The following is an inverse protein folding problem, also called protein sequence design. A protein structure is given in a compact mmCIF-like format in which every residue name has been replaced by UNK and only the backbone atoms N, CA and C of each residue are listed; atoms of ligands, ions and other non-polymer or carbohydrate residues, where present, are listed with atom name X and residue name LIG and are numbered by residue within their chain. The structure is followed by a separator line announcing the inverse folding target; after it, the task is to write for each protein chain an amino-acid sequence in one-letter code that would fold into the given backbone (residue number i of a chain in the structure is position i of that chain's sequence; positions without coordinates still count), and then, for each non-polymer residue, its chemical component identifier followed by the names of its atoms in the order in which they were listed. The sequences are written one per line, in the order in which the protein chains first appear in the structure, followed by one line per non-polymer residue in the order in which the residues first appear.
data_IF_092741839123
#
_entry.id   IF_092741839123
#
_cell.length_a   1.000
_cell.length_b   1.000
_cell.length_c   1.000
_cell.angle_alpha   90.00
_cell.angle_beta   90.00
_cell.angle_gamma   90.00
#
_symmetry.space_group_name_H-M   'P 1'
#
loop_
_entity.id
_entity.type
_entity.pdbx_description
1 polymer ?
#
# COMPACT_ATOMS: atom_id res chain seq x y z
N UNK A 1 19.35 7.53 11.51
CA UNK A 1 18.26 6.77 11.74
C UNK A 1 17.57 6.19 11.08
N UNK A 2 17.96 6.52 9.52
CA UNK A 2 17.38 6.14 8.14
C UNK A 2 17.82 4.32 7.73
N UNK A 3 17.32 3.73 8.59
CA UNK A 3 17.90 1.84 8.14
C UNK A 3 16.22 1.34 7.43
N UNK A 4 15.36 2.08 7.41
CA UNK A 4 14.21 1.28 7.55
C UNK A 4 12.86 2.22 6.51
N UNK A 5 12.47 1.68 5.88
CA UNK A 5 10.85 2.83 5.51
C UNK A 5 9.93 2.26 5.75
N UNK A 6 8.92 2.56 6.41
CA UNK A 6 7.80 1.94 6.65
C UNK A 6 6.68 2.52 6.56
N UNK A 7 5.82 1.10 5.59
CA UNK A 7 4.74 1.46 4.92
C UNK A 7 3.49 1.16 5.86
N UNK A 8 2.77 1.88 6.01
CA UNK A 8 1.05 1.48 7.33
C UNK A 8 0.17 1.45 6.63
N UNK A 9 -0.99 1.38 7.40
CA UNK A 9 -2.30 1.39 7.19
C UNK A 9 -2.56 2.98 7.52
N UNK A 10 -4.01 2.79 7.64
CA UNK A 10 -4.60 4.03 8.26
C UNK A 10 -4.72 4.25 9.52
N UNK A 11 -3.66 3.52 10.21
CA UNK A 11 -3.83 3.92 12.08
C UNK A 11 -2.99 4.95 12.31
N UNK A 12 -1.71 5.01 11.28
CA UNK A 12 -1.16 6.13 11.43
C UNK A 12 -1.13 7.24 10.41
N UNK A 13 -2.32 7.23 9.27
CA UNK A 13 -1.70 7.96 8.28
C UNK A 13 -1.82 9.79 8.28
N UNK A 14 -2.39 10.25 8.86
CA UNK A 14 -2.41 11.66 9.45
C UNK A 14 -2.72 11.91 11.14
N UNK A 15 -1.95 10.71 12.27
CA UNK A 15 -2.22 10.65 13.20
C UNK A 15 -0.62 11.71 13.77
N UNK A 16 -0.77 12.74 14.04
CA UNK A 16 0.75 13.16 14.63
C UNK A 16 1.09 12.67 16.06
N UNK A 17 -0.07 12.27 16.81
CA UNK A 17 0.49 11.44 18.30
C UNK A 17 1.14 10.42 18.17
N UNK A 18 1.08 9.55 16.82
CA UNK A 18 1.62 8.28 16.88
C UNK A 18 3.33 8.48 16.48
N UNK A 19 3.89 9.42 15.69
CA UNK A 19 5.08 9.91 15.44
C UNK A 19 5.55 10.95 16.39
N UNK A 20 5.09 11.13 17.51
CA UNK A 20 5.77 12.80 18.23
C UNK A 20 6.34 12.06 19.39
N UNK A 21 7.79 13.02 19.13
CA UNK A 21 9.03 12.45 19.30
C UNK A 21 9.50 11.24 18.77
N UNK A 22 9.39 10.88 17.34
CA UNK A 22 10.11 9.78 16.66
C UNK A 22 10.20 10.11 15.04
N UNK A 23 9.92 11.91 15.29
CA UNK A 23 9.59 12.51 13.67
C UNK A 23 10.63 11.97 12.76
N UNK A 24 11.90 12.13 13.28
CA UNK A 24 13.33 11.69 12.32
C UNK A 24 12.89 10.55 11.46
N UNK A 25 12.64 9.25 12.67
CA UNK A 25 12.41 7.85 12.16
C UNK A 25 11.39 8.15 11.37
N UNK A 26 10.91 8.23 11.44
CA UNK A 26 8.83 8.36 10.12
C UNK A 26 9.47 9.31 9.25
N UNK A 27 10.53 9.64 9.10
CA UNK A 27 10.78 10.86 7.21
C UNK A 27 11.00 9.70 6.61
N UNK A 28 10.23 10.06 5.16
CA UNK A 28 10.06 9.23 4.30
C UNK A 28 9.03 8.25 3.71
N UNK A 29 8.17 7.79 5.19
CA UNK A 29 7.56 6.79 5.52
C UNK A 29 5.98 7.28 4.75
N UNK A 30 5.05 5.78 4.17
CA UNK A 30 4.37 5.77 3.31
C UNK A 30 3.38 5.13 4.31
N UNK A 31 1.74 6.26 4.22
CA UNK A 31 0.81 5.73 4.93
C UNK A 31 -0.27 5.82 4.35
N UNK A 32 -1.60 5.11 4.32
CA UNK A 32 -2.89 4.69 3.07
C UNK A 32 -3.64 5.61 4.16
N UNK A 33 -4.29 6.69 3.85
CA UNK A 33 -5.72 7.44 4.59
C UNK A 33 -6.56 6.92 3.78
N UNK A 34 -8.19 6.98 4.44
CA UNK A 34 -9.32 6.75 4.15
C UNK A 34 -9.61 8.04 3.28
N UNK A 35 -10.07 7.97 2.32
CA UNK A 35 -10.00 9.61 1.24
C UNK A 35 -12.00 9.78 2.06
N UNK A 36 -11.62 11.23 3.12
CA UNK A 36 -12.84 11.47 3.76
C UNK A 36 -12.52 12.93 3.20
N UNK A 37 -14.39 13.98 2.30
CA UNK A 37 -14.26 14.85 2.05
C UNK A 37 -14.46 16.07 3.79
N UNK A 38 -13.75 17.03 3.58
CA UNK A 38 -14.52 17.75 4.84
C UNK A 38 -15.44 18.07 5.00
N UNK A 39 -16.42 18.45 6.03
CA UNK A 39 -17.65 18.94 6.60
C UNK A 39 -17.56 19.87 7.37
N UNK A 40 -17.80 21.10 6.31
CA UNK A 40 -18.12 22.39 6.95
C UNK A 40 -19.54 22.89 7.67
N UNK A 41 -20.52 21.96 7.76
CA UNK A 41 -21.98 22.32 8.23
C UNK A 41 -21.68 21.80 10.07
N UNK A 42 -20.85 20.44 9.77
CA UNK A 42 -20.33 20.08 11.26
C UNK A 42 -19.65 21.10 11.92
N UNK A 43 -18.80 22.22 11.30
CA UNK A 43 -17.71 22.86 11.97
C UNK A 43 -18.75 24.07 12.40
N UNK A 44 -19.48 24.22 11.99
CA UNK A 44 -20.80 25.49 11.96
C UNK A 44 -20.86 25.46 13.13
N UNK A 45 -21.57 24.02 13.32
CA UNK A 45 -22.71 23.95 14.11
C UNK A 45 -21.37 23.37 15.66
N UNK A 46 -20.85 22.78 15.83
CA UNK A 46 -19.21 22.63 16.31
C UNK A 46 -19.16 23.78 16.96
N UNK A 47 -18.43 24.93 16.28
CA UNK A 47 -17.96 26.25 16.90
C UNK A 47 -19.19 26.99 17.58
N UNK A 48 -20.16 27.21 17.59
CA UNK A 48 -21.01 27.26 18.22
C UNK A 48 -21.51 26.79 19.50
N UNK A 49 -21.27 25.67 19.82
CA UNK A 49 -21.62 24.92 21.04
C UNK A 49 -20.31 25.50 22.22
N UNK A 50 -21.37 25.67 23.74
CA UNK A 50 -20.94 26.11 25.04
C UNK A 50 -21.98 25.32 26.32
N UNK A 51 -20.79 24.92 27.42
CA UNK A 51 -21.33 24.02 28.22
C UNK A 51 -22.36 25.05 28.93
N UNK A 52 -22.99 25.94 28.70
CA UNK A 52 -24.45 26.54 29.22
C UNK A 52 -25.15 26.07 28.20
N UNK A 53 -25.00 25.66 26.74
CA UNK A 53 -26.50 25.57 25.91
C UNK A 53 -26.70 24.02 25.63
N UNK A 54 -25.34 23.52 25.80
CA UNK A 54 -25.27 22.28 25.15
C UNK A 54 -25.69 21.28 25.98
N UNK A 55 -27.03 20.90 26.69
CA UNK A 55 -27.65 19.85 27.81
C UNK A 55 -27.96 18.71 27.71
N UNK A 56 -27.64 18.63 26.33
CA UNK A 56 -28.09 17.53 25.37
C UNK A 56 -27.06 16.60 25.50
N UNK A 57 -25.41 16.45 25.66
CA UNK A 57 -24.86 15.92 25.76
C UNK A 57 -24.25 15.54 27.11
N UNK A 58 -24.22 14.74 27.64
CA UNK A 58 -23.24 14.84 29.31
C UNK A 58 -22.29 14.88 29.51
N UNK A 59 -20.96 14.47 28.67
CA UNK A 59 -19.52 14.61 28.62
C UNK A 59 -19.32 15.77 27.99
N UNK A 60 -20.19 16.70 27.50
CA UNK A 60 -19.54 17.84 26.87
C UNK A 60 -18.82 18.87 28.19
N UNK A 61 -19.14 19.01 29.33
CA UNK A 61 -18.63 19.57 30.29
C UNK A 61 -17.27 19.08 30.56
N UNK A 62 -17.61 18.12 31.23
CA UNK A 62 -15.68 17.21 31.22
C UNK A 62 -14.83 17.40 29.73
N UNK A 63 -15.27 17.35 28.97
CA UNK A 63 -14.75 17.47 27.29
C UNK A 63 -14.12 19.11 27.88
N UNK A 64 -14.37 20.00 28.12
CA UNK A 64 -14.45 21.65 27.71
C UNK A 64 -13.27 21.89 29.01
N UNK A 65 -13.93 21.33 30.45
CA UNK A 65 -12.59 21.15 31.35
C UNK A 65 -11.33 20.48 30.90
N UNK A 66 -11.23 19.42 30.11
CA UNK A 66 -9.93 18.98 30.07
C UNK A 66 -9.36 19.17 28.96
N UNK A 67 -10.49 19.93 28.04
CA UNK A 67 -9.66 20.80 26.56
C UNK A 67 -8.84 21.73 26.54
N UNK A 68 -9.59 22.89 27.89
CA UNK A 68 -9.07 24.03 28.17
C UNK A 68 -8.41 24.29 29.54
N UNK A 69 -8.05 22.59 30.40
CA UNK A 69 -7.37 22.82 31.57
C UNK A 69 -8.05 23.80 32.81
N UNK A 70 -9.33 23.54 32.72
CA UNK A 70 -9.92 24.69 33.60
C UNK A 70 -11.05 23.92 34.53
N UNK A 71 -12.03 24.40 35.65
CA UNK A 71 -12.61 23.91 36.28
C UNK A 71 -13.99 24.92 35.43
N UNK A 72 -14.98 24.46 35.58
CA UNK A 72 -16.53 24.84 35.57
C UNK A 72 -17.39 24.64 36.62
N UNK A 73 -17.73 26.23 36.91
CA UNK A 73 -19.21 26.16 37.91
C UNK A 73 -20.17 25.37 38.16
N UNK A 74 -19.96 24.73 39.57
CA UNK A 74 -21.31 23.87 39.74
C UNK A 74 -20.87 22.09 39.74
N UNK A 75 -19.04 22.21 39.48
CA UNK A 75 -18.76 20.37 40.02
C UNK A 75 -17.98 20.39 40.96
N UNK A 76 -17.56 19.84 41.96
CA UNK A 76 -16.77 19.76 42.88
C UNK A 76 -15.59 20.34 43.14
N UNK A 77 -15.54 21.13 44.22
CA UNK A 77 -14.72 22.24 44.55
C UNK A 77 -13.10 21.91 45.27
N UNK A 78 -12.93 20.43 44.91
CA UNK A 78 -11.66 20.03 44.63
C UNK A 78 -10.45 19.87 43.25
N UNK A 79 -10.98 20.92 42.44
CA UNK A 79 -10.45 20.43 40.97
C UNK A 79 -9.29 21.89 41.66
N UNK A 80 -7.81 21.29 41.49
CA UNK A 80 -6.54 21.99 41.62
C UNK A 80 -6.93 23.38 40.34
N UNK A 81 -7.58 23.51 39.55
CA UNK A 81 -7.38 23.63 37.89
C UNK A 81 -8.18 25.27 37.92
N UNK A 82 -7.73 26.11 37.63
CA UNK A 82 -8.89 27.88 37.20
C UNK A 82 -9.66 27.35 36.54
N UNK A 83 -10.92 28.27 37.09
CA UNK A 83 -11.85 28.83 36.41
C UNK A 83 -12.11 28.97 35.21
N UNK A 84 -12.73 28.29 34.48
CA UNK A 84 -12.86 29.09 33.03
C UNK A 84 -13.49 30.11 32.89
N UNK A 85 -12.47 30.99 31.70
CA UNK A 85 -12.73 32.49 32.26
C UNK A 85 -14.03 33.01 31.16
N UNK A 86 -14.39 32.12 30.06
CA UNK A 86 -16.03 31.77 28.83
C UNK A 86 -15.15 32.59 27.47
N UNK A 87 -13.85 32.55 27.87
CA UNK A 87 -13.09 33.16 26.41
C UNK A 87 -12.41 32.18 25.60
N UNK A 88 -12.92 30.87 26.23
CA UNK A 88 -12.06 29.85 25.84
C UNK A 88 -12.83 29.52 24.46
N UNK A 89 -12.18 29.04 22.98
CA UNK A 89 -12.90 29.10 21.93
C UNK A 89 -12.14 27.47 21.29
N UNK A 90 -13.79 27.09 20.66
CA UNK A 90 -13.39 25.36 19.97
C UNK A 90 -12.37 25.75 18.74
N UNK A 91 -12.65 26.38 18.03
CA UNK A 91 -11.70 27.17 16.88
C UNK A 91 -10.20 27.05 17.11
N UNK A 92 -9.52 27.38 18.45
CA UNK A 92 -8.14 27.35 18.87
C UNK A 92 -7.34 25.94 18.94
N UNK A 93 -6.93 25.45 17.64
CA UNK A 93 -6.05 24.32 17.52
C UNK A 93 -7.33 23.19 17.15
N UNK A 94 -8.16 23.54 16.83
CA UNK A 94 -9.31 23.07 15.84
C UNK A 94 -8.58 21.82 14.81
N UNK A 95 -8.85 20.17 14.33
CA UNK A 95 -8.39 19.93 13.64
C UNK A 95 -9.95 18.81 13.68
N UNK A 96 -10.37 18.42 12.96
CA UNK A 96 -11.83 17.91 12.31
C UNK A 96 -11.24 16.63 11.64
N UNK A 97 -11.68 15.44 12.89
CA UNK A 97 -11.92 14.26 12.59
C UNK A 97 -11.61 13.71 11.18
N UNK A 98 -10.45 13.06 10.99
CA UNK A 98 -10.95 12.75 9.74
C UNK A 98 -11.73 11.52 9.20
N UNK A 99 -12.18 11.14 9.62
CA UNK A 99 -13.71 10.05 9.65
C UNK A 99 -14.69 11.04 10.17
N UNK A 100 -14.73 12.14 9.79
CA UNK A 100 -16.33 12.34 10.52
C UNK A 100 -17.18 12.68 9.27
N UNK A 101 -16.70 13.07 7.80
CA UNK A 101 -17.81 12.56 7.00
C UNK A 101 -18.21 11.08 6.41
N UNK A 102 -17.19 9.74 7.48
CA UNK A 102 -18.35 8.48 7.24
C UNK A 102 -19.38 8.33 8.78
N UNK A 103 -19.28 8.91 9.69
CA UNK A 103 -20.38 9.33 10.49
C UNK A 103 -21.32 10.25 9.68
N UNK A 104 -21.67 10.90 9.14
CA UNK A 104 -22.38 11.64 8.33
C UNK A 104 -22.80 10.95 7.41
N UNK A 105 -22.02 10.27 6.30
CA UNK A 105 -22.42 9.57 5.22
C UNK A 105 -23.89 8.06 5.80
N UNK A 106 -22.92 7.40 7.21
CA UNK A 106 -23.92 6.50 7.46
C UNK A 106 -25.03 6.45 8.29
N UNK A 107 -25.41 7.93 9.03
CA UNK A 107 -26.47 8.40 9.38
C UNK A 107 -27.46 8.81 8.26
N UNK A 108 -26.65 8.95 7.05
CA UNK A 108 -27.77 9.43 5.54
C UNK A 108 -28.01 8.38 5.45
N UNK A 109 -27.22 7.46 5.54
CA UNK A 109 -27.57 6.06 4.66
C UNK A 109 -28.52 5.44 5.37
N UNK A 110 -28.51 5.43 6.85
CA UNK A 110 -30.26 5.08 7.67
C UNK A 110 -31.43 5.90 6.98
N UNK A 111 -31.07 7.11 7.36
CA UNK A 111 -32.06 7.91 6.58
C UNK A 111 -32.62 7.53 5.31
N UNK A 112 -31.79 7.53 4.27
CA UNK A 112 -32.35 6.90 3.07
C UNK A 112 -32.79 5.63 3.08
N UNK A 113 -32.26 4.81 3.77
CA UNK A 113 -33.08 3.62 3.55
C UNK A 113 -34.33 3.57 4.29
N UNK A 114 -34.88 4.37 5.42
CA UNK A 114 -35.68 4.49 5.85
C UNK A 114 -37.37 5.12 4.86
N UNK A 115 -36.39 6.31 4.04
CA UNK A 115 -36.92 7.27 3.39
C UNK A 115 -37.75 6.38 2.30
N UNK A 116 -36.53 5.58 1.94
CA UNK A 116 -36.88 4.56 0.45
C UNK A 116 -38.05 3.11 0.88
N UNK A 117 -37.90 2.86 2.47
CA UNK A 117 -38.94 2.03 2.81
C UNK A 117 -40.29 2.68 3.44
N UNK A 118 -40.28 3.61 3.58
CA UNK A 118 -41.66 4.83 4.24
C UNK A 118 -42.36 4.79 2.29
N UNK A 119 -41.16 5.36 1.65
CA UNK A 119 -42.14 5.68 0.48
C UNK A 119 -42.87 4.81 -0.24
N UNK A 120 -42.01 3.33 -0.48
CA UNK A 120 -42.79 2.17 -0.87
C UNK A 120 -44.39 1.48 -0.16
N UNK A 121 -44.01 1.80 1.51
CA UNK A 121 -44.83 0.79 1.86
C UNK A 121 -45.92 1.61 2.19
N UNK A 122 -45.56 3.29 3.09
CA UNK A 122 -46.65 4.49 2.95
C UNK A 122 -46.62 5.79 1.77
N UNK A 123 -47.13 5.43 0.81
CA UNK A 123 -46.97 6.34 -0.21
C UNK A 123 -47.98 7.38 -0.20
N UNK A 124 -49.34 7.26 0.46
CA UNK A 124 -50.02 8.03 0.65
C UNK A 124 -49.98 8.64 2.42
N UNK A 125 -49.35 8.58 2.55
CA UNK A 125 -49.08 8.73 4.00
C UNK A 125 -47.74 9.64 4.62
N UNK A 126 -47.99 10.94 5.07
CA UNK A 126 -46.82 11.68 5.57
C UNK A 126 -46.42 11.15 7.45
N UNK A 127 -44.90 10.35 7.03
CA UNK A 127 -44.93 9.74 8.57
C UNK A 127 -45.09 8.02 8.15
N UNK A 128 -45.02 7.76 9.52
CA UNK A 128 -44.74 6.65 9.32
C UNK A 128 -46.68 5.12 9.35
N UNK A 129 -46.53 4.42 8.45
CA UNK A 129 -47.91 4.00 8.53
C UNK A 129 -47.68 2.58 9.55
N UNK A 130 -49.13 1.63 9.43
CA UNK A 130 -48.96 0.27 10.12
C UNK A 130 -48.54 0.03 9.65
N UNK A 131 -48.22 -0.49 8.15
CA UNK A 131 -46.95 -1.41 7.75
C UNK A 131 -45.49 -0.76 7.78
N UNK A 132 -44.91 0.03 8.45
CA UNK A 132 -44.16 0.30 9.17
C UNK A 132 -43.74 -0.18 10.82
N UNK A 133 -45.35 -0.10 11.53
CA UNK A 133 -45.18 -0.34 13.10
C UNK A 133 -45.65 -2.02 13.29
N UNK A 134 -44.96 -2.51 14.09
CA UNK A 134 -43.09 -2.41 13.96
C UNK A 134 -42.31 -2.55 12.86
N UNK A 135 -40.94 -1.35 12.45
CA UNK A 135 -39.86 -1.80 11.75
C UNK A 135 -39.55 -3.08 11.54
N UNK A 136 -40.09 -3.33 10.67
CA UNK A 136 -39.29 -5.06 10.05
C UNK A 136 -37.71 -4.52 9.86
N UNK A 137 -36.92 -5.30 10.78
CA UNK A 137 -35.22 -5.38 10.44
C UNK A 137 -34.73 -5.80 9.22
N UNK A 138 -35.39 -7.34 8.91
CA UNK A 138 -35.09 -7.93 7.79
C UNK A 138 -35.29 -7.21 6.34
N UNK A 139 -36.50 -6.44 6.01
CA UNK A 139 -36.58 -5.86 5.44
C UNK A 139 -35.94 -4.37 5.31
N UNK A 140 -36.08 -3.58 6.61
CA UNK A 140 -35.35 -2.70 6.54
C UNK A 140 -33.77 -3.00 5.85
N UNK A 141 -33.32 -3.87 6.18
CA UNK A 141 -31.61 -4.09 5.44
C UNK A 141 -31.93 -4.64 4.09
N UNK A 142 -32.84 -4.92 3.31
CA UNK A 142 -32.92 -5.06 1.62
C UNK A 142 -33.42 -3.25 1.12
N UNK A 143 -33.47 -2.43 1.78
CA UNK A 143 -33.52 -1.25 1.39
C UNK A 143 -32.31 -0.53 1.95
N UNK A 144 -31.60 -0.90 2.99
CA UNK A 144 -30.31 -0.25 3.51
C UNK A 144 -29.01 -0.77 2.07
N UNK A 145 -29.11 -1.89 1.39
CA UNK A 145 -28.63 -2.64 0.87
C UNK A 145 -28.48 -1.93 -0.83
N UNK A 146 -29.24 -1.61 -1.14
CA UNK A 146 -30.12 -0.88 -2.03
C UNK A 146 -30.15 0.63 -2.23
N UNK A 147 -29.18 1.79 -0.82
CA UNK A 147 -29.48 2.72 -0.84
C UNK A 147 -28.38 3.42 -1.74
N UNK A 148 -29.05 4.86 -2.76
CA UNK A 148 -28.14 5.60 -3.47
C UNK A 148 -28.36 6.63 -3.43
N UNK A 149 -27.00 7.44 -3.27
CA UNK A 149 -27.30 8.90 -2.83
C UNK A 149 -25.77 10.14 -3.15
N UNK A 150 -26.17 10.85 -2.84
CA UNK A 150 -24.90 11.43 -3.22
C UNK A 150 -24.68 12.53 -2.01
N UNK A 151 -23.05 12.56 -1.55
CA UNK A 151 -22.75 13.10 -0.17
C UNK A 151 -21.58 14.31 -0.64
N UNK A 152 -21.72 15.43 -0.70
CA UNK A 152 -20.43 16.46 -1.00
C UNK A 152 -19.96 15.88 -2.14
N UNK A 153 -20.77 15.45 -3.65
CA UNK A 153 -20.32 14.96 -5.10
C UNK A 153 -19.90 13.73 -4.99
N UNK A 154 -19.64 12.92 -3.66
CA UNK A 154 -19.47 11.46 -3.84
C UNK A 154 -20.93 11.01 -4.03
N UNK A 155 -20.80 9.62 -4.86
CA UNK A 155 -21.82 8.53 -5.18
C UNK A 155 -21.34 7.73 -3.84
N UNK A 156 -22.61 7.41 -2.51
CA UNK A 156 -22.67 6.86 -1.88
C UNK A 156 -23.67 5.29 -2.07
N UNK A 157 -22.90 4.35 -2.64
CA UNK A 157 -23.38 2.84 -2.68
C UNK A 157 -22.97 1.52 -2.00
N UNK A 158 -23.42 0.61 -2.35
CA UNK A 158 -23.12 -0.55 -1.55
C UNK A 158 -22.74 -1.69 -2.23
N UNK A 159 -21.72 -2.87 -2.09
CA UNK A 159 -21.51 -3.84 -3.23
C UNK A 159 -22.74 -5.02 -2.42
N UNK A 160 -22.56 -5.84 -3.07
CA UNK A 160 -23.81 -6.91 -2.40
C UNK A 160 -23.52 -7.91 -0.89
N UNK A 161 -22.26 -7.08 -0.38
CA UNK A 161 -21.75 -7.77 0.93
C UNK A 161 -21.97 -6.84 1.86
N UNK A 162 -22.91 -5.28 1.41
CA UNK A 162 -22.72 -4.44 2.24
C UNK A 162 -21.34 -3.27 2.40
N UNK A 163 -20.57 -3.34 1.52
CA UNK A 163 -19.17 -2.85 1.50
C UNK A 163 -19.20 -1.45 0.27
N UNK A 164 -19.08 0.21 1.16
CA UNK A 164 -18.68 0.61 -0.27
C UNK A 164 -17.30 0.73 -1.17
N UNK A 165 -17.47 1.54 -1.95
CA UNK A 165 -16.55 1.82 -2.88
C UNK A 165 -14.97 2.02 -1.73
N UNK A 166 -14.07 1.34 -1.86
CA UNK A 166 -12.91 2.27 -1.31
C UNK A 166 -12.09 3.17 -1.53
N UNK A 167 -12.02 4.14 -1.14
CA UNK A 167 -10.99 5.39 -1.64
C UNK A 167 -9.92 6.12 -0.69
N UNK A 168 -8.65 5.83 -0.90
CA UNK A 168 -7.73 6.24 -0.23
C UNK A 168 -6.51 7.30 -0.63
N UNK A 169 -5.75 8.05 0.23
CA UNK A 169 -5.25 9.11 0.16
C UNK A 169 -3.65 8.69 0.20
N UNK A 170 -2.93 8.93 -0.86
CA UNK A 170 -1.09 7.84 -0.39
C UNK A 170 -0.91 8.95 0.23
N UNK A 171 -0.20 8.97 1.64
CA UNK A 171 -0.02 10.12 2.35
C UNK A 171 1.90 9.30 2.62
N UNK A 172 2.98 11.02 2.32
CA UNK A 172 4.26 10.71 2.79
C UNK A 172 4.58 11.57 4.28
N UNK A 173 5.35 10.89 4.91
CA UNK A 173 5.79 11.82 5.51
C UNK A 173 6.91 12.44 5.56
N UNK A 174 6.87 14.12 5.78
CA UNK A 174 8.11 14.59 5.08
C UNK A 174 8.47 15.91 6.07
N UNK A 175 9.70 16.17 5.71
CA UNK A 175 10.59 17.55 6.82
C UNK A 175 9.64 18.81 6.00
N UNK A 176 9.20 19.73 6.13
CA UNK A 176 8.82 20.78 5.61
C UNK A 176 10.49 21.83 5.57
N UNK A 177 10.18 22.69 4.89
CA UNK A 177 11.53 23.54 4.78
C UNK A 177 11.81 24.65 5.96
N UNK A 178 10.22 24.65 6.78
CA UNK A 178 10.28 25.46 8.26
C UNK A 178 10.82 24.54 9.21
N UNK A 179 11.31 23.24 8.96
CA UNK A 179 11.54 22.40 9.76
C UNK A 179 10.59 21.79 10.79
N UNK A 180 9.70 21.99 10.35
CA UNK A 180 8.28 20.86 10.89
C UNK A 180 8.33 19.94 9.83
N UNK A 181 7.34 18.56 10.73
CA UNK A 181 7.05 17.14 9.99
C UNK A 181 5.70 17.05 9.73
N UNK A 182 5.16 16.84 8.52
CA UNK A 182 3.71 16.47 7.88
C UNK A 182 3.48 15.63 7.16
N UNK A 183 2.38 14.99 7.37
CA UNK A 183 1.76 14.00 6.24
C UNK A 183 1.25 14.97 4.83
N UNK A 184 1.92 14.81 3.96
CA UNK A 184 1.91 15.11 2.51
C UNK A 184 0.86 14.29 1.87
N UNK A 185 0.14 14.45 1.18
CA UNK A 185 -0.63 13.82 -0.13
C UNK A 185 0.42 13.66 -1.39
N UNK A 186 0.51 12.20 -1.10
CA UNK A 186 1.45 12.36 -2.20
C UNK A 186 0.57 11.14 -3.63
N UNK A 187 -0.15 10.39 -3.40
CA UNK A 187 -1.46 9.93 -4.73
C UNK A 187 -2.50 9.45 -4.04
N UNK A 188 -3.33 8.74 -4.70
CA UNK A 188 -4.46 8.66 -4.46
C UNK A 188 -4.99 7.01 -4.91
N UNK A 189 -5.76 6.32 -4.43
CA UNK A 189 -6.13 4.80 -5.31
C UNK A 189 -8.03 4.98 -4.82
N UNK A 190 -8.44 4.75 -6.31
CA UNK A 190 -9.34 4.83 -6.32
C UNK A 190 -10.40 3.52 -6.97
N UNK A 191 -10.90 2.37 -6.60
CA UNK A 191 -11.28 1.15 -6.47
C UNK A 191 -10.35 0.40 -7.91
N UNK A 192 -9.44 0.01 -6.96
CA UNK A 192 -8.34 -0.25 -8.25
C UNK A 192 -6.86 -0.05 -9.04
N UNK A 193 -6.88 1.87 -9.01
CA UNK A 193 -6.90 2.38 -10.02
C UNK A 193 -5.73 3.23 -8.82
N UNK A 194 -4.43 2.82 -8.89
CA UNK A 194 -3.19 3.55 -7.97
C UNK A 194 -2.74 4.21 -8.81
N UNK A 195 -2.88 5.45 -8.11
CA UNK A 195 -1.94 6.53 -8.68
C UNK A 195 -0.93 7.80 -7.56
N UNK A 196 0.43 8.00 -7.90
CA UNK A 196 1.39 8.06 -6.89
C UNK A 196 2.40 9.22 -7.88
N UNK A 197 2.44 10.03 -7.18
CA UNK A 197 2.94 11.35 -8.09
C UNK A 197 4.85 11.08 -7.38
N UNK A 198 5.19 10.27 -7.94
CA UNK A 198 6.51 10.10 -7.58
C UNK A 198 7.43 11.44 -7.16
N UNK A 199 7.69 11.97 -8.38
CA UNK A 199 8.30 13.45 -7.75
C UNK A 199 7.88 14.65 -6.89
N UNK A 200 6.37 13.63 -5.68
CA UNK A 200 6.24 14.76 -4.35
C UNK A 200 6.57 13.51 -3.32
N UNK A 201 7.56 12.35 -3.39
CA UNK A 201 7.54 11.33 -3.04
C UNK A 201 8.97 11.78 -2.58
N UNK A 202 8.81 11.60 -0.73
CA UNK A 202 10.71 12.03 -0.38
C UNK A 202 10.83 10.44 0.49
N UNK A 203 11.70 10.05 -0.04
CA UNK A 203 12.55 8.83 0.60
C UNK A 203 14.16 9.49 1.56
N UNK A 204 14.62 8.94 2.80
CA UNK A 204 15.08 9.33 3.94
C UNK A 204 16.31 8.18 3.49
N UNK A 205 16.23 8.56 2.33
CA UNK A 205 17.87 7.89 1.43
C UNK A 205 19.06 9.17 1.41
N UNK A 206 20.21 8.89 0.98
CA UNK A 206 21.33 9.99 0.85
C UNK A 206 20.85 10.55 -1.20
N UNK A 207 20.62 9.33 -1.85
CA UNK A 207 20.39 9.25 -3.13
C UNK A 207 19.22 9.72 -3.24
N UNK A 208 18.11 10.06 -2.93
CA UNK A 208 16.83 10.32 -2.54
C UNK A 208 15.86 8.92 -3.33
N UNK A 209 16.23 7.75 -3.77
CA UNK A 209 15.58 6.75 -4.25
C UNK A 209 15.08 5.79 -3.00
N UNK A 210 14.14 5.28 -3.55
CA UNK A 210 13.41 4.22 -2.55
C UNK A 210 14.51 3.33 -2.24
N UNK A 211 14.46 2.55 -1.24
CA UNK A 211 15.32 2.16 -0.57
C UNK A 211 14.96 0.25 -1.51
N UNK A 212 15.61 -0.08 -2.13
CA UNK A 212 15.45 -1.79 -2.49
C UNK A 212 15.58 -2.90 -0.97
N UNK A 213 14.10 -3.37 -1.64
CA UNK A 213 13.78 -4.65 -0.14
C UNK A 213 13.75 -5.85 -0.89
N UNK A 214 15.01 -6.27 -1.21
CA UNK A 214 15.14 -8.01 -2.40
C UNK A 214 15.95 -8.61 -1.21
N UNK A 215 16.00 -9.68 -1.16
CA UNK A 215 16.64 -11.02 -0.36
C UNK A 215 17.75 -11.40 -1.28
N UNK A 216 17.68 -11.54 -2.51
CA UNK A 216 19.18 -11.65 -2.83
C UNK A 216 18.98 -10.84 -4.68
N UNK A 217 19.88 -10.53 -5.05
CA UNK A 217 19.98 -9.41 -6.35
C UNK A 217 19.93 -10.29 -7.63
N UNK A 218 19.53 -9.77 -8.74
CA UNK A 218 19.46 -10.65 -9.76
C UNK A 218 20.64 -11.22 -10.03
N UNK A 219 20.60 -12.49 -10.75
CA UNK A 219 22.18 -13.06 -11.00
C UNK A 219 22.81 -13.00 -12.61
N UNK A 220 23.50 -12.68 -12.10
CA UNK A 220 24.93 -12.76 -13.76
C UNK A 220 24.79 -13.43 -14.52
N UNK A 221 25.37 -12.78 -15.71
CA UNK A 221 25.52 -13.49 -17.37
C UNK A 221 25.79 -15.12 -16.72
N UNK A 222 25.70 -16.08 -16.94
CA UNK A 222 25.75 -17.57 -17.29
C UNK A 222 25.89 -17.98 -15.17
N UNK A 223 24.87 -17.55 -14.59
CA UNK A 223 24.77 -17.90 -13.37
C UNK A 223 22.84 -18.55 -13.74
N UNK A 224 22.66 -19.27 -12.73
CA UNK A 224 21.20 -19.37 -12.04
C UNK A 224 20.86 -19.42 -10.90
N UNK A 225 19.35 -19.02 -10.78
CA UNK A 225 18.96 -19.13 -8.93
C UNK A 225 18.91 -20.16 -8.78
N UNK A 226 19.31 -20.72 -7.76
CA UNK A 226 19.83 -22.02 -6.85
C UNK A 226 18.77 -21.83 -5.80
N UNK A 227 17.41 -22.28 -5.55
CA UNK A 227 17.07 -21.88 -4.37
C UNK A 227 17.33 -22.83 -2.91
N UNK A 228 17.32 -22.22 -2.17
CA UNK A 228 18.00 -23.16 -0.85
C UNK A 228 16.65 -23.94 -0.38
N UNK A 229 16.74 -25.08 -0.61
CA UNK A 229 15.84 -26.21 -0.04
C UNK A 229 16.10 -26.10 1.71
N UNK A 230 15.95 -25.09 2.41
CA UNK A 230 15.61 -24.62 3.88
C UNK A 230 13.87 -25.37 3.72
N UNK A 231 13.90 -26.66 4.81
CA UNK A 231 12.16 -26.85 4.16
C UNK A 231 10.78 -25.98 5.39
N UNK A 232 11.16 -24.93 4.53
CA UNK A 232 10.10 -23.47 4.42
C UNK A 232 10.35 -23.41 2.81
N UNK A 233 8.75 -23.86 2.49
CA UNK A 233 8.27 -23.73 0.98
C UNK A 233 8.14 -22.23 0.61
N UNK A 234 8.26 -21.61 1.31
CA UNK A 234 7.52 -19.68 1.72
C UNK A 234 8.63 -19.14 0.65
N UNK A 235 10.57 -19.80 0.80
CA UNK A 235 11.11 -18.41 0.85
C UNK A 235 11.35 -18.27 -1.07
N UNK A 236 10.43 -18.22 -1.67
CA UNK A 236 10.86 -18.21 -3.19
C UNK A 236 11.64 -17.34 -3.96
N UNK A 237 11.80 -15.77 -2.71
CA UNK A 237 12.26 -14.76 -3.01
C UNK A 237 13.56 -14.43 -2.82
N UNK A 238 14.10 -15.93 -2.17
CA UNK A 238 15.81 -15.90 -1.81
C UNK A 238 16.34 -17.38 -2.68
N UNK A 239 17.46 -16.67 -3.37
CA UNK A 239 18.39 -17.56 -4.34
C UNK A 239 19.60 -17.25 -4.00
N UNK A 240 20.68 -18.79 -4.28
CA UNK A 240 22.14 -18.26 -4.02
C UNK A 240 22.37 -18.21 -5.85
N UNK A 241 22.67 -17.17 -6.34
CA UNK A 241 23.68 -17.22 -8.10
C UNK A 241 24.31 -18.21 -7.79
N UNK A 242 24.19 -19.24 -8.80
CA UNK A 242 25.27 -20.21 -8.78
C UNK A 242 25.67 -20.53 -10.46
N UNK A 243 27.03 -20.37 -10.68
CA UNK A 243 27.31 -20.57 -12.28
C UNK A 243 26.98 -21.84 -12.54
N UNK A 244 26.81 -21.80 -14.11
CA UNK A 244 26.82 -22.99 -14.88
C UNK A 244 27.73 -23.42 -15.07
N UNK A 245 27.92 -24.95 -15.20
CA UNK A 245 28.79 -25.55 -15.44
C UNK A 245 29.56 -25.45 -17.08
N UNK A 246 31.47 -25.82 -17.12
CA UNK A 246 32.05 -25.36 -18.52
C UNK A 246 30.82 -26.16 -19.67
N UNK A 247 30.77 -27.21 -19.81
CA UNK A 247 29.79 -27.97 -20.48
C UNK A 247 28.35 -27.72 -20.54
N UNK A 248 27.92 -26.55 -19.53
CA UNK A 248 26.31 -26.63 -19.63
C UNK A 248 26.60 -25.13 -20.25
N UNK A 249 24.49 -24.85 -20.46
CA UNK A 249 24.78 -23.70 -21.08
C UNK A 249 23.19 -23.22 -20.16
N UNK A 250 22.76 -21.91 -19.49
CA UNK A 250 22.01 -21.46 -19.24
C UNK A 250 20.53 -21.56 -20.03
N UNK A 251 19.89 -22.52 -19.58
CA UNK A 251 18.38 -22.45 -20.47
C UNK A 251 17.13 -21.49 -20.01
N UNK A 252 17.28 -21.62 -18.44
CA UNK A 252 16.45 -20.45 -17.91
C UNK A 252 17.14 -19.86 -16.43
N UNK A 253 16.70 -19.08 -15.91
CA UNK A 253 16.98 -18.24 -14.96
C UNK A 253 17.11 -19.61 -13.74
N UNK A 254 16.74 -20.89 -13.59
CA UNK A 254 16.73 -21.59 -12.33
C UNK A 254 17.63 -23.11 -12.87
N UNK A 255 17.94 -23.14 -13.73
CA UNK A 255 18.43 -24.45 -14.40
C UNK A 255 19.19 -23.90 -15.63
N UNK A 256 20.59 -24.79 -15.64
CA UNK A 256 21.76 -25.11 -16.34
C UNK A 256 21.25 -26.01 -16.84
N UNK A 257 21.68 -26.63 -18.36
CA UNK A 257 21.87 -27.53 -18.91
C UNK A 257 22.82 -28.09 -19.58
N UNK A 258 23.21 -29.33 -19.52
CA UNK A 258 24.02 -29.81 -20.52
C UNK A 258 23.98 -30.26 -22.37
N UNK A 259 24.36 -29.92 -23.10
CA UNK A 259 24.80 -29.94 -24.85
C UNK A 259 24.75 -31.26 -24.81
N UNK A 260 23.99 -31.60 -26.12
CA UNK A 260 24.48 -33.43 -26.70
C UNK A 260 25.46 -33.56 -27.10
N UNK A 261 26.00 -34.78 -27.14
CA UNK A 261 27.03 -35.35 -27.38
C UNK A 261 27.77 -34.72 -29.09
N UNK A 262 28.46 -34.04 -29.38
CA UNK A 262 28.85 -33.55 -30.12
C UNK A 262 28.79 -31.68 -30.61
N UNK A 263 28.37 -31.12 -29.24
CA UNK A 263 27.90 -29.92 -29.17
C UNK A 263 28.62 -29.30 -27.95
N UNK A 264 28.98 -28.11 -27.88
CA UNK A 264 29.50 -27.29 -26.40
C UNK A 264 28.91 -26.51 -26.80
N UNK A 265 28.94 -25.31 -25.43
CA UNK A 265 28.11 -24.33 -24.69
C UNK A 265 28.91 -23.26 -25.74
N UNK A 266 27.51 -22.35 -26.44
CA UNK A 266 28.48 -21.15 -27.36
C UNK A 266 28.94 -20.54 -26.15
N UNK A 267 29.92 -19.48 -27.08
CA UNK A 267 30.37 -18.24 -26.05
C UNK A 267 29.34 -17.34 -25.41
N UNK A 268 27.67 -17.07 -25.33
CA UNK A 268 27.10 -16.64 -24.99
C UNK A 268 26.28 -17.66 -23.51
N UNK A 269 26.85 -18.61 -23.56
CA UNK A 269 25.90 -20.04 -22.46
C UNK A 269 24.17 -19.92 -22.73
N UNK A 270 23.63 -19.69 -24.18
CA UNK A 270 22.50 -19.62 -24.07
C UNK A 270 21.90 -20.77 -25.36
N UNK A 271 23.23 -21.67 -25.36
CA UNK A 271 22.70 -22.40 -26.52
C UNK A 271 23.83 -23.45 -26.68
N UNK A 272 23.86 -24.47 -27.28
CA UNK A 272 24.81 -25.54 -28.19
C UNK A 272 25.17 -24.85 -29.44
N UNK A 273 26.54 -25.22 -30.08
CA UNK A 273 27.00 -25.30 -31.10
C UNK A 273 27.84 -26.72 -31.18
N UNK A 274 27.69 -26.81 -32.57
CA UNK A 274 28.25 -28.31 -32.75
C UNK A 274 29.81 -28.25 -32.99
N UNK A 275 30.82 -29.06 -32.16
CA UNK A 275 31.98 -29.10 -32.28
C UNK A 275 32.45 -29.55 -33.72
N UNK A 276 33.37 -28.49 -33.87
CA UNK A 276 33.72 -28.73 -35.68
C UNK A 276 34.48 -30.06 -35.92
N UNK A 277 34.27 -30.65 -36.61
CA UNK A 277 35.31 -31.83 -36.74
C UNK A 277 36.69 -31.53 -37.51
N UNK A 278 37.75 -31.72 -36.84
CA UNK A 278 38.89 -31.74 -37.90
C UNK A 278 39.16 -33.47 -38.24
N UNK A 279 39.33 -33.36 -39.40
CA UNK A 279 40.01 -34.49 -40.02
C UNK A 279 41.20 -33.93 -40.66
N UNK A 280 42.34 -35.10 -40.70
CA UNK A 280 43.65 -35.07 -41.20
C UNK A 280 42.98 -34.47 -42.63
N UNK A 281 43.89 -33.83 -43.67
CA UNK A 281 43.53 -33.14 -44.58
C UNK A 281 45.33 -33.57 -45.38
N UNK A 282 45.15 -33.70 -46.73
CA UNK A 282 46.27 -34.28 -47.59
C UNK A 282 47.44 -33.00 -47.47
N UNK A 283 46.92 -32.13 -46.86
CA UNK A 283 48.22 -30.81 -46.76
C UNK A 283 48.89 -30.80 -45.64
N UNK A 284 47.96 -31.39 -44.52
CA UNK A 284 48.81 -31.27 -43.31
C UNK A 284 50.42 -32.00 -43.23
N UNK A 285 51.30 -31.47 -42.18
CA UNK A 285 52.20 -32.17 -41.71
C UNK A 285 52.44 -33.75 -42.00
N UNK A 286 51.70 -34.01 -41.08
CA UNK A 286 51.96 -34.88 -40.25
C UNK A 286 51.30 -36.52 -41.97
N UNK A 287 50.49 -35.74 -42.66
CA UNK A 287 50.03 -36.65 -43.92
C UNK A 287 50.93 -37.07 -44.98
N UNK A 288 52.09 -35.85 -45.18
CA UNK A 288 52.75 -35.52 -46.11
C UNK A 288 53.67 -36.11 -45.84
N UNK A 289 54.09 -36.13 -44.45
CA UNK A 289 55.60 -36.92 -43.87
C UNK A 289 54.49 -38.73 -43.96
N UNK A 290 53.49 -39.02 -43.87
CA UNK A 290 53.43 -40.54 -43.95
C UNK A 290 53.16 -41.15 -45.44
N UNK A 291 52.84 -40.15 -46.46
CA UNK A 291 52.68 -40.23 -47.71
C UNK A 291 53.93 -40.33 -48.45
N UNK A 292 55.29 -39.54 -48.15
CA UNK A 292 56.16 -39.48 -48.66
C UNK A 292 56.83 -40.99 -48.01
N UNK A 293 56.96 -41.39 -46.88
CA UNK A 293 57.62 -42.52 -46.12
C UNK A 293 56.93 -43.76 -46.62
N UNK A 294 55.71 -43.65 -47.09
CA UNK A 294 54.74 -44.81 -47.63
C UNK A 294 55.33 -44.74 -49.22
N UNK A 295 55.40 -43.77 -49.81
CA UNK A 295 55.68 -43.72 -51.83
C UNK A 295 57.48 -44.29 -51.46
N UNK A 296 58.15 -44.09 -50.76
CA UNK A 296 59.63 -44.48 -50.81
C UNK A 296 59.76 -45.99 -50.38
N UNK A 297 58.91 -46.35 -49.16
CA UNK A 297 58.64 -48.11 -49.45
C UNK A 297 58.38 -48.84 -49.93
N UNK A 298 57.57 -48.36 -50.86
CA UNK A 298 56.82 -48.62 -52.03
C UNK A 298 57.90 -48.98 -53.24
N UNK A 299 58.47 -47.82 -53.31
CA UNK A 299 59.65 -47.82 -54.67
C UNK A 299 60.97 -48.84 -53.87
N UNK A 300 61.25 -49.01 -52.79
CA UNK A 300 62.13 -49.42 -52.44
C UNK A 300 62.01 -51.24 -52.11
N UNK A 301 60.43 -51.50 -52.67
CA UNK A 301 59.96 -52.74 -52.39
C UNK A 301 59.95 -53.58 -54.05
N UNK A 302 59.87 -52.57 -55.07
CA UNK A 302 60.22 -53.06 -56.13
C UNK A 302 61.59 -53.62 -56.52
#
# INVERSE_FOLDING_TARGET
TSRFLFIGSDGWADRSDVVAGLEEAAVGGLSIKINSSYVSEFDDHYFQLHPEKNDRNPWFREFWQMRFNCSLPGQEENSKLPGCSGMESLRKGYKQDTKMAFVMKAIYTMAWGLHNMQKDLCPSTQGLCDAMLPVNGSLYRDYLMNVTFTYNNESVTFDSRGDPPGRYDIMNYQRLENGSFDYIPVGTWDNGTLVVHEELVIFNSSDGLPPISVCSEPCSYNEYKSFVETGDDTQRCCWICTPCDRDEYLKNETVCQRCQPGYWPNLNKTGCDAIPVKHIMWSDAESIVALSLASLGFLATC
#
